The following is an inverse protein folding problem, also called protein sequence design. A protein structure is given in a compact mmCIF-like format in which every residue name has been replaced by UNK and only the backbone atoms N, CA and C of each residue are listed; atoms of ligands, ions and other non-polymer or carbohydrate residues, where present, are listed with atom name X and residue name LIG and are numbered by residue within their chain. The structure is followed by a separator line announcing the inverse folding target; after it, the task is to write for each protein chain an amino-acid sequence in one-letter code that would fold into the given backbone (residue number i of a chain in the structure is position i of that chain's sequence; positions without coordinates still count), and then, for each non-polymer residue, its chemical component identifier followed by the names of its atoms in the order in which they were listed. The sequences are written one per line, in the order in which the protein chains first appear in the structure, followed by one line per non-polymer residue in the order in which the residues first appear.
data_IF_934210670796
#
_entry.id   IF_934210670796
#
_cell.length_a   1.000
_cell.length_b   1.000
_cell.length_c   1.000
_cell.angle_alpha   90.00
_cell.angle_beta   90.00
_cell.angle_gamma   90.00
#
_symmetry.space_group_name_H-M   'P 1'
#
loop_
_entity.id
_entity.type
_entity.pdbx_description
1 polymer ?
#
# COMPACT_ATOMS: atom_id res chain seq x y z
N UNK A 1 -18.44 -56.43 2.27
CA UNK A 1 -17.35 -56.44 1.91
C UNK A 1 -16.46 -54.62 2.80
N UNK A 2 -16.37 -54.97 3.60
CA UNK A 2 -15.44 -54.11 4.54
C UNK A 2 -13.67 -53.53 4.25
N UNK A 3 -13.08 -52.64 3.88
CA UNK A 3 -11.77 -52.60 3.59
C UNK A 3 -11.42 -51.29 4.65
N UNK A 4 -11.47 -51.38 5.61
CA UNK A 4 -10.46 -50.18 6.35
C UNK A 4 -9.25 -50.07 6.16
N UNK A 5 -8.93 -48.53 5.89
CA UNK A 5 -8.12 -47.56 5.66
C UNK A 5 -7.07 -47.38 6.69
N UNK A 6 -6.00 -47.94 6.97
CA UNK A 6 -4.69 -47.45 7.63
C UNK A 6 -4.45 -46.19 7.86
N UNK A 7 -4.81 -45.13 8.83
CA UNK A 7 -4.15 -44.04 9.23
C UNK A 7 -2.79 -44.08 9.88
N UNK A 8 -2.18 -43.67 8.94
CA UNK A 8 -0.44 -43.59 9.17
C UNK A 8 0.00 -42.42 9.87
N UNK A 9 -0.15 -42.16 11.11
CA UNK A 9 0.31 -40.88 11.77
C UNK A 9 1.78 -40.68 11.89
N UNK A 10 2.75 -40.02 11.01
CA UNK A 10 3.99 -39.40 11.23
C UNK A 10 4.30 -38.33 12.52
N UNK A 11 4.48 -38.99 13.68
CA UNK A 11 5.34 -38.21 14.35
C UNK A 11 6.30 -37.65 14.14
N UNK A 12 6.49 -36.44 14.05
CA UNK A 12 7.57 -35.14 14.09
C UNK A 12 8.28 -35.25 15.27
N UNK A 13 9.88 -35.49 15.47
CA UNK A 13 10.16 -35.51 16.76
C UNK A 13 10.94 -34.04 16.38
N UNK A 14 10.47 -32.85 17.48
CA UNK A 14 11.57 -32.06 17.58
C UNK A 14 12.58 -32.39 18.82
N UNK A 15 13.93 -32.01 17.41
CA UNK A 15 14.96 -32.46 19.09
C UNK A 15 15.52 -30.58 19.11
N UNK A 16 15.55 -30.87 20.73
CA UNK A 16 15.83 -29.78 22.00
C UNK A 16 17.42 -29.62 22.08
N UNK A 17 18.11 -28.86 21.53
CA UNK A 17 19.66 -28.33 21.74
C UNK A 17 19.65 -27.27 23.00
N UNK A 18 20.66 -28.06 24.02
CA UNK A 18 20.48 -27.13 24.93
C UNK A 18 21.90 -26.38 25.05
N UNK A 19 21.60 -25.00 24.91
CA UNK A 19 22.07 -23.73 24.97
C UNK A 19 23.17 -24.14 26.54
N UNK A 20 24.65 -24.36 26.53
CA UNK A 20 25.38 -23.93 27.70
C UNK A 20 25.46 -22.46 28.08
N UNK A 21 25.10 -22.12 29.00
CA UNK A 21 25.65 -21.03 30.15
C UNK A 21 26.87 -20.97 30.62
N UNK A 22 28.09 -20.51 29.78
CA UNK A 22 29.67 -20.17 30.14
C UNK A 22 29.09 -19.04 31.38
N UNK A 23 29.66 -19.43 33.10
CA UNK A 23 29.82 -18.11 33.73
C UNK A 23 30.81 -18.44 34.13
N UNK A 24 31.61 -16.60 33.49
CA UNK A 24 32.59 -16.15 33.50
C UNK A 24 32.73 -15.12 34.91
N UNK A 25 33.45 -15.72 36.22
CA UNK A 25 33.25 -14.69 37.15
C UNK A 25 34.87 -14.47 36.85
N UNK A 26 34.42 -12.77 36.79
CA UNK A 26 35.60 -11.34 37.22
C UNK A 26 35.88 -10.97 38.69
N UNK A 27 36.82 -11.21 38.84
CA UNK A 27 37.51 -10.70 40.42
C UNK A 27 37.36 -9.26 40.46
N UNK A 28 36.48 -8.59 42.13
CA UNK A 28 36.49 -6.91 42.02
C UNK A 28 37.99 -6.10 42.28
N UNK A 29 37.73 -5.24 41.75
CA UNK A 29 39.21 -4.19 42.54
C UNK A 29 38.08 -2.92 42.81
N UNK A 30 38.14 -2.35 43.97
CA UNK A 30 37.42 -1.09 44.35
C UNK A 30 38.91 -0.28 44.18
N UNK A 31 38.51 1.03 43.38
CA UNK A 31 39.30 1.83 43.85
C UNK A 31 37.96 3.31 43.22
N UNK A 32 37.83 4.38 44.24
CA UNK A 32 37.55 5.64 43.67
C UNK A 32 36.35 6.42 43.46
N UNK A 33 35.70 6.92 44.26
CA UNK A 33 34.50 7.89 44.31
C UNK A 33 34.58 8.92 43.88
N UNK A 34 34.04 8.84 42.55
CA UNK A 34 33.55 10.50 41.79
C UNK A 34 31.90 10.60 41.40
N UNK A 35 31.40 11.31 42.18
CA UNK A 35 30.33 12.14 41.95
C UNK A 35 30.15 12.28 40.28
N UNK A 36 29.49 11.66 39.63
CA UNK A 36 28.96 12.46 38.00
C UNK A 36 27.71 11.76 38.43
N UNK A 37 27.12 13.18 38.30
CA UNK A 37 25.72 13.78 38.02
C UNK A 37 25.14 13.48 36.94
N UNK A 38 24.54 12.44 37.06
CA UNK A 38 23.80 11.70 35.50
C UNK A 38 22.71 12.66 35.08
N UNK A 39 22.96 13.18 33.68
CA UNK A 39 22.10 14.24 33.21
C UNK A 39 21.39 12.56 32.13
N UNK A 40 20.27 12.39 31.68
CA UNK A 40 19.61 12.17 31.04
C UNK A 40 19.72 12.32 29.94
N UNK A 41 19.92 11.69 29.12
CA UNK A 41 19.82 12.12 27.43
C UNK A 41 18.86 12.43 27.56
N UNK A 42 18.08 13.72 26.99
CA UNK A 42 16.60 13.96 26.08
C UNK A 42 17.24 13.56 24.83
N UNK A 43 16.24 12.41 24.63
CA UNK A 43 16.01 12.06 23.19
C UNK A 43 16.08 12.90 22.20
N UNK A 44 17.24 13.44 21.54
CA UNK A 44 17.18 14.32 20.40
C UNK A 44 16.63 13.39 19.17
N UNK A 45 15.76 13.67 19.24
CA UNK A 45 14.94 13.83 17.63
C UNK A 45 16.26 14.02 16.77
N UNK A 46 16.11 13.03 15.59
CA UNK A 46 17.31 12.69 14.61
C UNK A 46 17.09 13.97 13.87
N UNK A 47 18.39 14.92 13.80
CA UNK A 47 18.25 15.58 13.00
C UNK A 47 18.47 15.30 11.59
N UNK A 48 17.88 16.02 11.11
CA UNK A 48 18.12 15.66 9.38
C UNK A 48 19.42 15.71 8.91
N UNK A 49 19.79 14.71 8.05
CA UNK A 49 21.33 14.33 8.00
C UNK A 49 21.67 15.75 6.44
N UNK A 50 22.60 16.57 6.87
CA UNK A 50 23.26 17.99 5.75
C UNK A 50 23.37 17.06 4.45
N UNK A 51 22.54 16.85 3.71
CA UNK A 51 23.00 16.78 2.47
C UNK A 51 21.79 15.71 1.36
N UNK A 52 20.42 15.38 2.04
CA UNK A 52 19.50 14.43 1.36
C UNK A 52 18.82 15.97 -0.27
N UNK A 53 19.15 15.42 -1.72
CA UNK A 53 18.63 16.39 -2.55
C UNK A 53 16.93 16.15 -2.46
N UNK A 54 16.22 14.66 -1.77
CA UNK A 54 15.09 14.25 -1.86
C UNK A 54 14.23 15.76 -1.00
N UNK A 55 12.74 15.86 -1.25
CA UNK A 55 12.07 16.65 -1.19
C UNK A 55 11.62 15.75 0.38
N UNK A 56 10.94 17.07 1.41
CA UNK A 56 10.47 16.56 2.28
C UNK A 56 9.37 15.77 2.02
N UNK A 57 8.53 15.69 1.29
CA UNK A 57 7.09 15.08 0.36
C UNK A 57 6.86 14.52 -0.83
N UNK A 58 6.90 13.70 -1.55
CA UNK A 58 6.50 13.19 -2.81
C UNK A 58 5.95 12.23 -2.47
N UNK A 59 4.38 12.19 -3.59
CA UNK A 59 3.73 10.79 -3.79
C UNK A 59 4.38 9.88 -4.50
N UNK A 60 4.20 8.64 -4.29
CA UNK A 60 4.56 7.55 -5.66
C UNK A 60 4.15 8.25 -6.79
N UNK A 61 4.80 7.95 -7.83
CA UNK A 61 4.33 8.15 -8.96
C UNK A 61 4.47 6.77 -10.01
N UNK A 62 3.65 6.84 -10.93
CA UNK A 62 3.72 6.14 -11.92
C UNK A 62 5.33 5.99 -13.20
N UNK A 63 5.65 7.38 -12.94
CA UNK A 63 6.88 7.84 -13.94
C UNK A 63 6.94 8.22 -15.57
N UNK A 64 7.42 8.24 -16.36
CA UNK A 64 7.84 7.90 -17.74
C UNK A 64 8.73 7.00 -18.22
N UNK A 65 9.59 5.97 -17.23
CA UNK A 65 10.14 4.95 -17.77
C UNK A 65 9.73 3.97 -18.52
N UNK A 66 10.67 3.61 -19.42
CA UNK A 66 10.46 1.99 -20.54
C UNK A 66 9.81 1.25 -19.49
N UNK A 67 9.95 0.82 -18.67
CA UNK A 67 9.28 -0.24 -17.31
C UNK A 67 8.15 0.54 -16.73
N UNK A 68 7.90 2.36 -16.76
CA UNK A 68 6.29 2.06 -15.76
C UNK A 68 5.43 1.80 -16.86
N UNK A 69 4.55 1.88 -15.79
CA UNK A 69 3.40 0.95 -15.93
C UNK A 69 2.47 1.13 -17.31
N UNK A 70 2.44 2.69 -17.21
CA UNK A 70 1.66 3.52 -18.73
C UNK A 70 2.80 3.24 -19.69
N UNK A 71 3.98 2.43 -19.95
CA UNK A 71 4.36 2.31 -21.05
C UNK A 71 4.57 0.63 -21.20
N UNK A 72 4.15 -0.28 -20.28
CA UNK A 72 4.22 -1.74 -20.05
C UNK A 72 2.97 -2.28 -20.73
N UNK A 73 1.99 -1.34 -20.20
CA UNK A 73 0.34 -1.82 -21.14
C UNK A 73 0.05 -2.03 -22.34
N UNK A 74 0.43 -3.29 -22.97
CA UNK A 74 -0.10 -3.29 -24.76
C UNK A 74 -1.20 -2.89 -24.76
N UNK A 75 -1.05 -2.28 -25.32
CA UNK A 75 -2.29 -1.35 -25.85
C UNK A 75 -3.28 -2.05 -27.44
N UNK A 76 -1.66 -2.70 -27.79
CA UNK A 76 -2.38 -2.75 -29.43
C UNK A 76 -2.63 -4.54 -29.61
N UNK A 77 -2.24 -5.01 -28.43
CA UNK A 77 -3.08 -6.23 -28.17
C UNK A 77 -4.29 -6.52 -27.66
N UNK A 78 -5.04 -5.38 -26.14
CA UNK A 78 -6.04 -4.84 -26.07
C UNK A 78 -7.28 -5.03 -27.40
N UNK A 79 -6.68 -3.64 -28.01
CA UNK A 79 -7.44 -3.37 -29.34
C UNK A 79 -7.50 -4.74 -30.06
N UNK A 80 -6.65 -5.72 -30.65
CA UNK A 80 -6.72 -6.87 -31.45
C UNK A 80 -7.45 -7.79 -30.70
N UNK A 81 -7.45 -8.07 -29.15
CA UNK A 81 -8.52 -8.86 -28.69
C UNK A 81 -10.11 -8.08 -28.83
N UNK A 82 -10.46 -6.42 -28.89
CA UNK A 82 -11.72 -5.88 -29.23
C UNK A 82 -12.07 -5.60 -27.63
N UNK A 83 -11.04 -5.02 -26.93
CA UNK A 83 -11.10 -4.35 -25.72
C UNK A 83 -11.77 -2.91 -26.27
N UNK A 84 -13.08 -2.70 -25.77
CA UNK A 84 -13.65 -1.48 -26.20
C UNK A 84 -13.58 -0.59 -24.72
N UNK A 85 -14.43 0.63 -24.58
CA UNK A 85 -13.99 1.97 -23.36
C UNK A 85 -14.59 1.20 -22.32
N UNK A 86 -13.50 1.36 -21.25
CA UNK A 86 -12.95 0.89 -20.29
C UNK A 86 -12.12 1.34 -19.19
N UNK A 87 -12.49 1.46 -17.93
CA UNK A 87 -11.82 2.35 -17.00
C UNK A 87 -11.93 1.14 -15.83
N UNK A 88 -10.78 0.55 -14.67
CA UNK A 88 -10.54 0.09 -13.75
C UNK A 88 -10.14 0.29 -12.64
N UNK A 89 -10.38 0.87 -11.39
CA UNK A 89 -9.55 1.25 -10.27
C UNK A 89 -8.35 0.17 -10.10
N UNK A 90 -7.14 0.67 -9.69
CA UNK A 90 -6.29 -0.42 -8.55
C UNK A 90 -5.82 0.25 -7.72
N UNK A 91 -5.04 -0.55 -6.66
CA UNK A 91 -4.49 -0.19 -5.89
C UNK A 91 -2.82 -0.97 -6.15
N UNK A 92 -1.85 -0.57 -5.51
CA UNK A 92 -0.30 -0.91 -5.50
C UNK A 92 0.18 -0.88 -4.21
N UNK A 93 1.06 -1.64 -3.70
CA UNK A 93 1.92 -1.26 -2.52
C UNK A 93 3.33 -0.80 -2.96
N UNK A 94 3.71 0.35 -3.27
CA UNK A 94 5.10 0.46 -3.59
C UNK A 94 6.13 0.34 -2.97
N UNK A 95 7.23 -0.05 -2.89
CA UNK A 95 8.72 -0.14 -2.04
C UNK A 95 9.64 0.87 -2.41
N UNK A 96 10.21 1.23 -1.33
CA UNK A 96 11.23 2.29 -1.67
C UNK A 96 12.24 2.42 -3.02
N UNK A 97 12.15 0.88 -3.15
CA UNK A 97 12.99 0.86 -4.62
C UNK A 97 12.15 0.89 -5.93
N UNK A 98 10.58 1.40 -5.50
CA UNK A 98 10.15 1.57 -6.89
C UNK A 98 9.13 0.01 -7.15
N UNK A 99 9.59 -0.86 -6.66
CA UNK A 99 8.84 -1.83 -6.96
C UNK A 99 7.38 -2.19 -6.65
N UNK A 100 6.62 -2.94 -6.74
CA UNK A 100 5.25 -3.34 -6.42
C UNK A 100 5.43 -4.72 -5.62
N UNK A 101 4.79 -4.47 -4.37
CA UNK A 101 5.11 -5.65 -3.53
C UNK A 101 3.71 -6.10 -3.31
N UNK A 102 2.43 -5.51 -3.87
CA UNK A 102 1.28 -6.04 -3.57
C UNK A 102 0.10 -4.83 -4.70
N UNK A 103 -0.33 -5.96 -5.35
CA UNK A 103 -1.64 -5.26 -5.96
C UNK A 103 -2.95 -5.67 -6.30
N UNK A 104 -3.41 -5.02 -6.87
CA UNK A 104 -5.34 -5.62 -6.89
C UNK A 104 -6.29 -4.26 -8.09
N UNK A 105 -6.90 -4.82 -8.10
CA UNK A 105 -7.65 -3.67 -9.33
C UNK A 105 -9.11 -4.37 -8.93
N UNK A 106 -10.00 -3.44 -8.75
CA UNK A 106 -11.18 -3.41 -8.47
C UNK A 106 -11.93 -2.51 -9.28
N UNK A 107 -13.66 -2.80 -8.96
CA UNK A 107 -14.90 -1.54 -9.53
C UNK A 107 -14.35 -0.96 -11.20
N UNK A 108 -14.17 -2.33 -11.52
CA UNK A 108 -14.06 -2.10 -13.66
C UNK A 108 -15.35 -1.68 -13.83
N UNK A 109 -15.49 -1.19 -14.63
CA UNK A 109 -16.99 -0.69 -15.44
C UNK A 109 -16.93 -1.58 -16.59
N UNK A 110 -18.18 -2.24 -16.88
CA UNK A 110 -18.45 -3.15 -17.78
C UNK A 110 -17.88 -3.19 -19.21
N UNK A 111 -17.24 -4.77 -18.98
CA UNK A 111 -16.22 -4.98 -20.48
C UNK A 111 -15.10 -4.64 -20.17
N UNK A 112 -14.58 -4.31 -18.84
CA UNK A 112 -13.26 -4.32 -18.16
C UNK A 112 -12.20 -5.23 -18.06
N UNK A 113 -12.81 -6.81 -18.18
CA UNK A 113 -11.87 -7.86 -17.87
C UNK A 113 -10.34 -8.09 -18.45
N UNK A 114 -10.56 -7.75 -19.86
CA UNK A 114 -9.58 -7.65 -20.64
C UNK A 114 -8.16 -6.84 -20.73
N UNK A 115 -8.50 -5.75 -20.23
CA UNK A 115 -8.01 -4.56 -19.33
C UNK A 115 -6.96 -4.76 -18.30
N UNK A 116 -8.18 -5.63 -17.34
CA UNK A 116 -7.45 -5.55 -15.98
C UNK A 116 -7.06 -6.97 -15.90
N UNK A 117 -6.76 -7.67 -17.08
CA UNK A 117 -5.71 -8.91 -16.66
C UNK A 117 -4.92 -8.23 -17.38
N UNK A 118 -4.61 -7.47 -17.88
CA UNK A 118 -3.38 -7.17 -18.76
C UNK A 118 -2.79 -6.05 -17.88
N UNK A 119 -3.58 -5.18 -17.28
CA UNK A 119 -3.53 -4.23 -16.17
C UNK A 119 -2.45 -5.19 -15.08
N UNK A 120 -2.96 -6.15 -14.20
CA UNK A 120 -2.55 -6.99 -13.15
C UNK A 120 -1.20 -7.72 -13.64
N UNK A 121 -1.48 -8.06 -14.77
CA UNK A 121 0.19 -8.77 -15.51
C UNK A 121 1.20 -7.80 -15.49
N UNK A 122 0.89 -6.47 -15.86
CA UNK A 122 1.82 -6.17 -15.89
C UNK A 122 2.47 -4.90 -14.55
N UNK A 123 0.99 -4.71 -13.50
CA UNK A 123 1.39 -4.12 -11.91
C UNK A 123 2.75 -5.08 -11.41
N UNK A 124 3.06 -6.51 -11.49
CA UNK A 124 3.81 -7.36 -11.12
C UNK A 124 5.57 -7.21 -11.46
N UNK A 125 5.44 -6.36 -12.30
CA UNK A 125 6.61 -5.91 -13.25
C UNK A 125 7.33 -4.56 -13.41
N UNK A 126 5.80 -3.58 -13.10
CA UNK A 126 6.09 -2.20 -13.52
C UNK A 126 7.06 -1.22 -12.42
N UNK A 127 7.72 -0.38 -12.65
CA UNK A 127 8.35 0.40 -11.86
C UNK A 127 7.44 1.63 -11.30
N UNK A 128 7.40 2.11 -10.25
CA UNK A 128 7.06 3.22 -9.89
C UNK A 128 8.15 4.18 -9.53
N UNK A 129 8.35 5.56 -9.92
CA UNK A 129 8.58 6.56 -8.71
C UNK A 129 8.20 6.37 -6.65
N UNK A 130 8.97 6.14 -6.41
CA UNK A 130 8.92 5.65 -4.80
C UNK A 130 8.52 6.95 -3.93
N UNK A 131 7.39 6.74 -3.16
CA UNK A 131 7.01 7.51 -2.41
C UNK A 131 7.94 8.35 -1.17
N UNK A 132 8.17 9.20 -1.10
CA UNK A 132 9.14 10.48 -0.12
C UNK A 132 8.53 10.86 1.13
N UNK A 133 8.90 10.50 2.51
CA UNK A 133 8.26 11.08 3.33
C UNK A 133 9.81 11.61 4.48
N UNK A 134 9.62 12.70 4.97
CA UNK A 134 11.15 13.24 5.41
C UNK A 134 12.64 12.73 4.87
N UNK A 135 12.79 13.24 3.56
CA UNK A 135 13.38 13.41 2.75
C UNK A 135 14.45 11.66 2.13
N UNK A 136 13.28 10.64 2.67
CA UNK A 136 13.47 9.17 2.73
C UNK A 136 12.54 8.64 1.96
N UNK A 137 12.80 7.59 1.33
CA UNK A 137 11.70 7.14 0.25
C UNK A 137 11.33 5.52 1.19
N UNK A 138 9.98 5.84 1.15
CA UNK A 138 8.94 4.90 2.37
C UNK A 138 8.33 4.16 1.31
N UNK A 139 7.64 2.84 1.94
CA UNK A 139 6.99 2.01 1.57
C UNK A 139 5.40 2.87 1.52
N UNK A 140 4.35 2.71 0.47
CA UNK A 140 3.04 3.91 0.52
C UNK A 140 2.17 2.99 -0.15
N UNK A 141 0.70 3.53 -0.76
CA UNK A 141 0.26 2.56 -0.80
C UNK A 141 -0.30 3.51 -2.28
N UNK A 142 -0.12 3.24 -3.54
CA UNK A 142 -0.76 4.16 -4.64
C UNK A 142 -1.60 3.50 -4.75
N UNK A 143 -2.85 4.81 -5.08
CA UNK A 143 -3.76 4.53 -5.98
C UNK A 143 -4.25 4.81 -7.12
N UNK A 144 -4.77 4.57 -8.06
CA UNK A 144 -4.88 4.68 -9.18
C UNK A 144 -6.03 4.20 -10.55
N UNK A 145 -6.75 5.20 -11.30
CA UNK A 145 -7.90 4.46 -12.29
C UNK A 145 -7.14 4.41 -14.02
N UNK A 146 -6.94 3.20 -14.62
CA UNK A 146 -6.64 3.10 -15.59
C UNK A 146 -8.07 3.28 -16.73
N UNK A 147 -8.14 4.65 -17.56
CA UNK A 147 -9.02 4.38 -18.58
C UNK A 147 -8.64 3.72 -19.90
N UNK A 148 -9.23 2.98 -20.37
CA UNK A 148 -8.97 2.99 -21.76
C UNK A 148 -10.03 3.28 -23.09
N UNK A 149 -9.72 3.78 -23.97
CA UNK A 149 -10.65 4.60 -24.81
C UNK A 149 -9.76 3.69 -26.83
N UNK A 150 -10.97 3.36 -27.91
CA UNK A 150 -10.50 4.01 -28.65
C UNK A 150 -10.97 5.24 -29.58
N UNK A 151 -10.18 6.15 -30.39
CA UNK A 151 -10.17 7.12 -30.68
C UNK A 151 -9.68 7.00 -32.33
N UNK A 152 -10.75 7.48 -33.28
CA UNK A 152 -10.11 7.13 -34.63
C UNK A 152 -9.76 5.93 -35.12
N UNK A 153 -10.08 4.97 -34.64
CA UNK A 153 -9.64 3.70 -34.48
C UNK A 153 -8.26 3.00 -33.72
N UNK A 154 -7.65 4.58 -32.93
CA UNK A 154 -6.30 4.04 -32.57
C UNK A 154 -6.45 3.73 -31.08
N UNK A 155 -5.87 3.14 -30.37
CA UNK A 155 -6.30 2.77 -28.67
C UNK A 155 -5.20 3.70 -28.00
N UNK A 156 -6.38 4.33 -26.88
CA UNK A 156 -6.12 5.49 -25.81
C UNK A 156 -5.60 5.19 -24.38
N UNK A 157 -4.62 5.46 -23.68
CA UNK A 157 -4.59 4.80 -22.48
C UNK A 157 -4.52 5.84 -21.46
N UNK A 158 -5.01 6.15 -20.59
CA UNK A 158 -4.65 6.83 -19.79
C UNK A 158 -4.64 6.73 -18.17
N UNK A 159 -3.61 6.70 -17.39
CA UNK A 159 -3.72 6.57 -15.78
C UNK A 159 -3.90 8.14 -14.66
N UNK A 160 -4.39 7.84 -14.06
CA UNK A 160 -4.90 9.00 -13.11
C UNK A 160 -4.38 8.70 -11.48
N UNK A 161 -3.72 8.90 -10.95
CA UNK A 161 -3.75 8.58 -9.80
C UNK A 161 -4.87 9.40 -8.36
N UNK A 162 -5.53 9.18 -8.85
CA UNK A 162 -7.05 9.11 -8.36
C UNK A 162 -8.38 8.62 -8.64
N UNK A 163 -8.87 8.16 -7.81
CA UNK A 163 -9.48 6.80 -7.84
C UNK A 163 -11.20 7.17 -8.39
N UNK A 164 -11.33 8.50 -8.25
CA UNK A 164 -13.17 8.66 -8.38
C UNK A 164 -13.36 8.54 -9.59
N UNK A 165 -13.79 7.54 -10.46
CA UNK A 165 -14.43 7.47 -12.39
C UNK A 165 -14.63 8.55 -12.78
N UNK A 166 -15.88 9.59 -11.66
CA UNK A 166 -16.54 10.33 -11.71
C UNK A 166 -15.53 11.84 -12.28
N UNK A 167 -14.41 12.19 -11.38
CA UNK A 167 -13.45 13.19 -11.34
C UNK A 167 -12.17 12.98 -12.13
N UNK A 168 -11.74 11.71 -12.42
CA UNK A 168 -10.90 11.36 -13.69
C UNK A 168 -10.66 12.32 -15.04
N UNK A 169 -11.57 12.76 -15.65
CA UNK A 169 -12.14 13.13 -17.19
C UNK A 169 -11.70 15.12 -16.41
N UNK A 170 -11.84 15.60 -15.11
CA UNK A 170 -12.32 16.69 -14.83
C UNK A 170 -11.28 17.45 -14.47
N UNK A 171 -10.46 16.37 -13.34
CA UNK A 171 -9.05 16.96 -12.58
C UNK A 171 -7.74 16.34 -13.04
N UNK A 172 -7.09 16.36 -13.86
CA UNK A 172 -6.12 15.61 -14.22
C UNK A 172 -4.22 15.47 -13.88
N UNK A 173 -4.66 16.75 -12.93
CA UNK A 173 -3.42 17.25 -11.71
C UNK A 173 -3.42 16.96 -10.35
N UNK A 174 -4.58 15.92 -9.92
CA UNK A 174 -4.72 15.90 -8.13
C UNK A 174 -3.84 14.48 -8.43
N UNK A 175 -3.00 14.36 -6.79
CA UNK A 175 -2.58 12.88 -7.00
C UNK A 175 -3.36 12.94 -5.38
N UNK A 176 -4.16 11.91 -5.28
CA UNK A 176 -4.80 11.03 -3.78
C UNK A 176 -3.77 11.12 -2.24
N UNK A 177 -4.37 11.45 -1.15
CA UNK A 177 -3.03 11.03 -0.49
C UNK A 177 -3.20 9.42 -0.11
N UNK A 178 -1.87 9.40 0.28
CA UNK A 178 -1.02 7.89 0.03
C UNK A 178 -0.81 7.69 1.21
N UNK A 179 -1.19 6.21 2.46
CA UNK A 179 -0.68 6.15 3.41
C UNK A 179 0.57 5.21 3.24
N UNK A 180 1.33 5.95 4.22
CA UNK A 180 2.56 5.01 4.08
C UNK A 180 3.15 4.04 5.66
N UNK A 181 4.21 3.52 5.37
CA UNK A 181 4.32 2.40 6.55
C UNK A 181 5.42 3.23 6.86
N UNK A 182 5.54 3.37 8.20
CA UNK A 182 7.28 4.23 8.46
C UNK A 182 6.91 4.77 10.17
N UNK A 183 8.25 5.05 11.12
CA UNK A 183 8.28 4.89 12.38
C UNK A 183 7.02 5.86 13.24
N UNK A 184 6.40 7.24 12.27
CA UNK A 184 5.55 7.51 12.79
C UNK A 184 3.82 7.78 12.32
N UNK A 185 3.95 6.71 11.74
CA UNK A 185 2.96 5.83 10.79
C UNK A 185 2.25 4.30 11.73
N UNK A 186 0.79 5.01 12.19
CA UNK A 186 0.17 3.09 12.84
C UNK A 186 0.21 2.53 11.60
N UNK A 187 0.51 2.33 10.43
CA UNK A 187 -0.23 2.24 9.39
C UNK A 187 0.49 1.20 9.05
N UNK A 188 0.54 -0.12 9.08
CA UNK A 188 1.27 -1.20 8.47
C UNK A 188 1.10 -2.11 7.38
N UNK A 189 -0.27 -1.41 6.47
CA UNK A 189 -0.54 -2.53 5.75
C UNK A 189 -2.28 -3.07 6.05
N UNK A 190 -2.67 -3.47 4.82
CA UNK A 190 -4.23 -3.75 4.89
C UNK A 190 -4.01 -5.23 5.64
N UNK A 191 -5.22 -5.31 6.99
CA UNK A 191 -5.04 -6.26 7.01
C UNK A 191 -6.13 -7.52 6.81
N UNK A 192 -6.67 -8.51 6.31
CA UNK A 192 -7.88 -8.97 5.90
C UNK A 192 -8.24 -9.51 7.41
N UNK A 193 -10.07 -9.29 7.26
CA UNK A 193 -10.84 -9.37 8.48
C UNK A 193 -11.07 -10.58 8.61
N UNK A 194 -11.24 -11.45 10.02
CA UNK A 194 -11.12 -13.02 10.76
C UNK A 194 -12.81 -13.67 10.09
N UNK A 195 -13.26 -12.48 10.32
CA UNK A 195 -14.77 -12.86 9.68
C UNK A 195 -14.98 -13.29 8.13
N UNK A 196 -14.65 -12.23 7.08
CA UNK A 196 -14.06 -12.44 5.84
C UNK A 196 -13.45 -13.96 5.87
N UNK A 197 -12.85 -14.26 6.51
CA UNK A 197 -11.99 -15.31 6.29
C UNK A 197 -12.11 -16.68 6.16
N UNK A 198 -13.62 -16.91 6.95
CA UNK A 198 -14.38 -17.98 6.54
C UNK A 198 -15.12 -18.23 5.86
N UNK A 199 -15.41 -17.10 4.68
CA UNK A 199 -16.19 -17.41 3.10
C UNK A 199 -15.34 -16.82 2.46
N UNK A 200 -13.56 -16.81 2.30
CA UNK A 200 -12.92 -16.04 1.52
C UNK A 200 -13.32 -15.46 0.10
N UNK A 201 -13.81 -14.60 0.54
CA UNK A 201 -14.20 -13.39 -0.42
C UNK A 201 -13.73 -12.25 -0.12
N UNK A 202 -13.27 -11.28 -1.39
CA UNK A 202 -12.82 -10.14 -1.64
C UNK A 202 -13.91 -9.30 -0.84
N UNK A 203 -12.99 -7.91 -0.64
CA UNK A 203 -13.77 -7.35 0.02
C UNK A 203 -13.79 -5.40 -0.32
N UNK A 204 -14.45 -4.40 -0.23
CA UNK A 204 -14.30 -3.32 -0.72
C UNK A 204 -14.93 -2.43 0.25
N UNK A 205 -13.96 -2.09 0.35
CA UNK A 205 -15.04 -0.74 1.82
C UNK A 205 -13.90 0.88 0.83
N UNK A 206 -15.54 1.48 1.60
CA UNK A 206 -15.55 2.94 0.68
C UNK A 206 -15.03 3.69 2.07
N UNK A 207 -14.01 4.42 2.09
CA UNK A 207 -13.53 5.57 3.68
C UNK A 207 -13.75 6.80 2.78
N UNK A 208 -14.55 7.72 3.87
CA UNK A 208 -14.12 8.95 3.63
C UNK A 208 -13.48 9.15 4.40
N UNK A 209 -11.88 10.25 3.90
CA UNK A 209 -10.86 10.58 4.62
C UNK A 209 -10.65 12.25 4.59
N UNK A 210 -10.37 12.94 5.61
CA UNK A 210 -9.96 14.24 5.39
C UNK A 210 -8.40 14.32 6.00
N UNK A 211 -7.05 14.58 5.25
CA UNK A 211 -5.66 14.89 5.59
C UNK A 211 -5.80 16.14 5.01
N UNK A 212 -4.78 16.10 6.59
CA UNK A 212 -3.90 17.94 6.23
C UNK A 212 -2.93 17.57 5.11
N UNK A 213 -2.66 19.09 4.86
CA UNK A 213 -1.20 19.47 3.99
C UNK A 213 0.02 18.39 4.32
N UNK A 214 -0.18 18.06 5.56
CA UNK A 214 0.86 17.70 6.42
C UNK A 214 1.21 15.95 6.58
N UNK A 215 -0.31 15.66 5.81
CA UNK A 215 -0.22 13.67 5.95
C UNK A 215 -1.04 13.37 7.15
N UNK A 216 -1.58 14.62 7.91
CA UNK A 216 -2.01 13.56 9.35
C UNK A 216 -3.57 13.82 8.74
N UNK A 217 -4.07 12.23 9.80
CA UNK A 217 -5.49 11.93 8.94
C UNK A 217 -6.20 12.76 10.27
N UNK A 218 -7.05 13.76 9.79
CA UNK A 218 -7.87 14.26 10.72
C UNK A 218 -9.46 13.66 10.96
N UNK A 219 -9.81 12.92 10.04
CA UNK A 219 -11.30 12.29 10.49
C UNK A 219 -11.11 11.10 8.97
N UNK A 220 -11.54 10.00 9.66
CA UNK A 220 -12.38 8.43 8.73
C UNK A 220 -13.42 7.93 8.84
N UNK A 221 -14.24 7.83 7.98
CA UNK A 221 -15.41 7.15 7.73
C UNK A 221 -15.54 6.42 7.52
N UNK A 222 -16.38 5.00 7.79
CA UNK A 222 -16.97 4.11 6.82
C UNK A 222 -17.98 4.58 6.06
N UNK A 223 -18.28 4.99 4.61
CA UNK A 223 -19.17 4.88 3.63
C UNK A 223 -20.28 4.10 3.50
N UNK A 224 -19.16 2.99 3.32
CA UNK A 224 -19.88 1.23 2.46
C UNK A 224 -19.14 0.24 2.45
N UNK A 225 -19.24 -1.13 2.74
CA UNK A 225 -19.08 -2.05 3.34
C UNK A 225 -19.45 -2.56 2.01
N UNK A 226 -19.01 -3.73 1.09
CA UNK A 226 -19.13 -4.96 0.00
C UNK A 226 -17.95 -6.18 0.38
N UNK A 227 -18.48 -7.31 0.66
CA UNK A 227 -20.24 -7.63 0.82
C UNK A 227 -20.22 -6.72 2.61
N UNK A 228 -21.81 -6.88 2.74
CA UNK A 228 -22.06 -5.99 4.22
C UNK A 228 -21.94 -7.33 5.36
N UNK A 229 -21.03 -7.02 6.51
CA UNK A 229 -21.23 -7.84 7.57
C UNK A 229 -20.38 -8.88 7.43
N UNK A 230 -19.03 -8.40 7.41
CA UNK A 230 -17.97 -9.26 7.12
C UNK A 230 -16.81 -9.03 7.85
N UNK A 231 -17.23 -7.32 8.36
CA UNK A 231 -15.80 -7.17 9.33
C UNK A 231 -15.13 -6.38 8.09
N UNK A 232 -15.24 -5.85 6.72
CA UNK A 232 -13.93 -5.24 6.27
C UNK A 232 -14.30 -3.67 6.71
N UNK A 233 -15.15 -3.10 7.10
CA UNK A 233 -15.77 -1.67 7.80
C UNK A 233 -15.04 -1.68 8.88
N UNK A 234 -14.81 -2.60 9.64
CA UNK A 234 -14.08 -2.37 11.09
C UNK A 234 -12.41 -2.44 10.63
N UNK A 235 -11.91 -3.37 9.64
CA UNK A 235 -10.61 -3.66 9.52
C UNK A 235 -10.35 -2.35 9.01
N UNK A 236 -10.89 -1.92 7.87
CA UNK A 236 -10.25 -0.49 7.48
C UNK A 236 -10.59 0.58 8.47
N UNK A 237 -11.24 0.91 9.58
CA UNK A 237 -10.95 1.75 10.51
C UNK A 237 -10.13 1.50 11.26
N UNK A 238 -9.46 0.18 11.63
CA UNK A 238 -8.65 -0.08 12.44
C UNK A 238 -7.10 0.06 11.86
N UNK A 239 -6.82 -0.58 10.66
CA UNK A 239 -6.09 -0.13 9.62
C UNK A 239 -5.28 1.31 9.08
N UNK A 240 -6.40 1.91 8.89
CA UNK A 240 -6.21 3.73 9.16
C UNK A 240 -6.24 4.22 9.97
N UNK A 241 -6.55 3.71 11.74
CA UNK A 241 -6.63 4.55 13.18
C UNK A 241 -5.10 4.95 13.45
N UNK A 242 -4.44 6.26 13.25
CA UNK A 242 -3.63 6.35 13.23
C UNK A 242 -2.77 6.63 11.96
N UNK A 243 -3.42 6.47 10.91
CA UNK A 243 -1.94 6.23 9.81
C UNK A 243 -1.84 7.50 9.28
N UNK A 244 -0.55 7.64 9.10
CA UNK A 244 -0.05 8.94 8.45
C UNK A 244 -0.14 8.63 6.76
N UNK A 245 -0.18 10.04 5.89
CA UNK A 245 -0.02 10.14 4.89
C UNK A 245 0.94 11.23 4.14
N UNK A 246 1.37 10.37 2.65
CA UNK A 246 1.87 11.48 1.71
C UNK A 246 0.78 12.52 1.87
N UNK A 247 0.65 13.58 1.84
CA UNK A 247 -0.35 14.48 1.58
C UNK A 247 -1.04 14.26 0.11
N UNK A 248 -2.32 14.65 -0.29
CA UNK A 248 -2.62 15.02 -1.81
C UNK A 248 -1.94 15.99 -2.28
N UNK A 249 -1.79 15.80 -3.36
CA UNK A 249 -0.99 17.07 -4.30
C UNK A 249 -1.82 17.41 -5.54
N UNK A 250 -2.14 18.73 -5.79
CA UNK A 250 -2.60 19.30 -6.97
C UNK A 250 -1.67 20.57 -6.93
N UNK A 251 -1.23 20.60 -8.08
CA UNK A 251 -0.15 21.53 -8.98
C UNK A 251 0.93 21.13 -8.53
N UNK A 252 1.28 20.12 -8.29
CA UNK A 252 2.93 19.93 -7.35
C UNK A 252 2.97 20.01 -6.34
N UNK A 253 2.11 20.67 -5.68
CA UNK A 253 1.92 21.41 -3.64
C UNK A 253 0.95 20.72 -3.27
N UNK A 254 1.62 20.34 -1.78
CA UNK A 254 0.81 19.48 -0.73
C UNK A 254 -0.58 20.46 -0.51
N UNK A 255 -1.88 19.37 -0.43
CA UNK A 255 -2.86 20.53 -0.08
C UNK A 255 -3.72 19.31 0.61
N UNK A 256 -4.54 20.46 1.77
CA UNK A 256 -5.25 19.52 2.47
C UNK A 256 -6.38 19.21 1.74
N UNK A 257 -7.56 17.83 1.84
CA UNK A 257 -7.99 17.19 0.96
C UNK A 257 -9.29 16.32 2.21
N UNK A 258 -10.92 16.36 1.72
CA UNK A 258 -11.56 15.41 1.60
C UNK A 258 -11.55 14.26 0.39
N UNK A 259 -11.52 13.26 0.82
CA UNK A 259 -11.56 12.17 -0.22
C UNK A 259 -12.15 11.24 0.08
N UNK A 260 -12.80 10.42 -1.10
CA UNK A 260 -13.18 8.81 -0.98
C UNK A 260 -12.36 8.29 -1.35
N UNK A 261 -11.66 7.10 -0.57
CA UNK A 261 -10.84 5.83 -1.23
C UNK A 261 -11.85 4.70 -0.94
N UNK A 262 -11.69 3.63 -1.76
CA UNK A 262 -12.05 2.42 -1.93
C UNK A 262 -10.95 1.30 -1.50
N UNK A 263 -10.99 0.67 -0.28
CA UNK A 263 -9.84 0.30 0.08
C UNK A 263 -9.88 -1.59 -0.15
N UNK A 264 -9.24 -2.47 -0.57
CA UNK A 264 -9.86 -3.40 -1.73
C UNK A 264 -8.75 -4.61 -0.56
N UNK A 265 -9.45 -5.42 0.34
CA UNK A 265 -9.22 -6.56 0.62
C UNK A 265 -9.13 -7.65 -0.32
N UNK A 266 -8.28 -8.17 -0.33
CA UNK A 266 -8.07 -10.37 -0.62
C UNK A 266 -8.00 -10.85 -0.33
N UNK A 267 -8.68 -11.91 0.08
CA UNK A 267 -7.90 -13.28 0.90
C UNK A 267 -6.76 -13.70 0.49
N UNK A 268 -5.56 -14.16 1.62
CA UNK A 268 -4.45 -14.46 1.40
C UNK A 268 -4.95 -15.82 0.91
N UNK A 269 -4.19 -16.04 -0.35
CA UNK A 269 -4.23 -17.56 -1.22
C UNK A 269 -3.42 -18.67 -0.24
#
# INVERSE_FOLDING_TARGET
MTKQFLLQRRRVLLAYVPMRVGILLFVASLVGAGFVSSQTPKSRSPSPSPGSTLPEFRPALIGTAPNSLINTIDTADLLKKGQKEAAIMFSCLVAPTGNVVRSGAYRGTRGSELLEQELLKRLVTAKFIPAIHNHQPVIAVFYGTVKFAVVNGKPRLRIFANQQLEEVDKETDFVDPQPYVGLDSKFTGLHYPETGSTVAVSGVVELALNVDAKGNLKNTQVLSEEPPLLGFGDAALSDFGGAKFIPAFRKGQPVECNVKIPVFYKPSA
#
